data_IF_943974892240
#
_entry.id   IF_943974892240
#
_cell.length_a   1.000
_cell.length_b   1.000
_cell.length_c   1.000
_cell.angle_alpha   90.00
_cell.angle_beta   90.00
_cell.angle_gamma   90.00
#
_symmetry.space_group_name_H-M   'P 1'
#
loop_
_entity.id
_entity.type
_entity.pdbx_description
1 polymer ?
#
# COMPACT_ATOMS: atom_id res chain seq x y z
N UNK A 1 -0.64 -3.98 -24.13
CA UNK A 1 -0.79 -5.15 -23.01
C UNK A 1 -1.17 -4.94 -21.69
N UNK A 2 -1.87 -5.69 -21.08
CA UNK A 2 -2.42 -5.53 -19.89
C UNK A 2 -1.41 -5.51 -18.80
N UNK A 3 -1.37 -4.70 -18.22
CA UNK A 3 -0.52 -4.72 -17.04
C UNK A 3 -1.10 -5.66 -15.78
N UNK A 4 -0.48 -6.53 -15.15
CA UNK A 4 -0.88 -7.16 -13.94
C UNK A 4 0.40 -6.65 -12.89
N UNK A 5 -0.69 -6.67 -11.47
CA UNK A 5 0.02 -6.59 -10.10
C UNK A 5 -0.67 -7.87 -9.19
N UNK A 6 0.50 -8.56 -8.18
CA UNK A 6 0.53 -9.19 -7.47
C UNK A 6 0.39 -8.31 -6.37
N UNK A 7 -0.19 -8.88 -4.74
CA UNK A 7 -0.12 -8.36 -3.47
C UNK A 7 1.35 -9.02 -2.77
N UNK A 8 2.49 -8.31 -2.28
CA UNK A 8 3.64 -8.57 -1.93
C UNK A 8 3.81 -9.66 -0.86
N UNK A 9 1.98 -9.55 -0.31
CA UNK A 9 1.91 -10.60 0.84
C UNK A 9 1.79 -12.06 0.37
N UNK A 10 1.40 -12.37 -0.59
CA UNK A 10 1.91 -13.36 -1.66
C UNK A 10 2.74 -14.18 -2.12
N UNK A 11 3.77 -12.78 -2.38
CA UNK A 11 4.89 -13.39 -2.68
C UNK A 11 5.90 -13.93 -1.11
N UNK A 12 5.84 -13.37 -0.74
CA UNK A 12 5.92 -13.84 0.68
C UNK A 12 5.44 -15.68 1.28
N UNK A 13 4.06 -15.15 0.78
CA UNK A 13 3.41 -16.62 0.63
C UNK A 13 3.95 -17.79 -0.18
N UNK A 14 4.51 -17.91 -1.15
CA UNK A 14 5.03 -18.41 -2.45
C UNK A 14 6.31 -18.64 -1.58
N UNK A 15 7.54 -17.85 -1.45
CA UNK A 15 8.69 -18.17 -1.00
C UNK A 15 8.40 -19.40 0.46
N UNK A 16 7.54 -19.28 1.44
CA UNK A 16 7.16 -20.24 2.69
C UNK A 16 6.64 -21.22 1.91
N UNK A 17 5.92 -21.40 1.10
CA UNK A 17 5.26 -22.69 0.39
C UNK A 17 6.75 -23.67 -0.87
N UNK A 18 7.29 -22.82 -1.32
CA UNK A 18 8.48 -23.29 -2.44
C UNK A 18 9.88 -23.48 -1.94
N UNK A 19 10.34 -22.75 -0.70
CA UNK A 19 11.84 -22.37 -0.12
C UNK A 19 12.68 -21.85 -0.97
N UNK A 20 12.07 -20.77 -2.06
CA UNK A 20 12.46 -19.99 -2.56
C UNK A 20 12.79 -18.45 -2.14
N UNK A 21 13.83 -18.07 -2.58
CA UNK A 21 13.80 -16.65 -2.09
C UNK A 21 13.04 -15.51 -2.52
N UNK A 22 13.02 -14.61 -2.01
CA UNK A 22 11.99 -13.42 -2.30
C UNK A 22 12.57 -13.07 -3.49
N UNK A 23 13.95 -12.82 -4.07
CA UNK A 23 14.62 -12.44 -5.40
C UNK A 23 13.85 -13.12 -6.72
N UNK A 24 14.14 -14.50 -6.35
CA UNK A 24 13.66 -15.55 -7.09
C UNK A 24 12.25 -15.88 -7.43
N UNK A 25 10.78 -15.52 -6.68
CA UNK A 25 9.67 -15.51 -6.93
C UNK A 25 9.34 -14.48 -7.68
N UNK A 26 10.54 -13.23 -7.26
CA UNK A 26 10.01 -11.91 -8.29
C UNK A 26 10.37 -12.24 -9.42
N UNK A 27 11.59 -12.94 -9.26
CA UNK A 27 11.88 -12.89 -10.64
C UNK A 27 10.98 -13.89 -11.89
N UNK A 28 10.62 -14.71 -11.07
CA UNK A 28 9.88 -15.76 -11.82
C UNK A 28 8.02 -14.81 -12.27
N UNK A 29 7.74 -14.34 -11.49
CA UNK A 29 6.33 -13.51 -11.32
C UNK A 29 6.53 -12.38 -12.96
N UNK A 30 7.77 -11.67 -12.54
CA UNK A 30 8.45 -11.17 -13.90
C UNK A 30 8.43 -11.68 -15.39
N UNK A 31 9.00 -13.07 -14.76
CA UNK A 31 9.14 -13.91 -16.68
C UNK A 31 7.52 -13.98 -17.03
N UNK A 32 6.79 -14.22 -15.89
CA UNK A 32 5.31 -14.36 -16.22
C UNK A 32 4.36 -13.16 -16.75
N UNK A 33 4.91 -11.97 -17.06
CA UNK A 33 4.32 -10.78 -17.20
C UNK A 33 3.68 -10.22 -16.05
N UNK A 34 4.10 -10.26 -14.92
CA UNK A 34 4.02 -9.70 -13.71
C UNK A 34 4.75 -8.36 -13.50
N UNK A 35 4.32 -6.95 -13.21
CA UNK A 35 5.16 -5.86 -13.32
C UNK A 35 5.01 -5.12 -12.58
N UNK A 36 4.11 -5.72 -11.42
CA UNK A 36 4.24 -4.47 -10.21
C UNK A 36 3.09 -5.60 -9.09
N UNK A 37 3.91 -4.86 -8.16
CA UNK A 37 3.56 -5.48 -6.53
C UNK A 37 2.61 -4.07 -5.92
N UNK A 38 1.80 -5.10 -5.34
CA UNK A 38 0.81 -4.22 -4.37
C UNK A 38 1.15 -4.16 -2.89
N UNK A 39 1.38 -3.22 -2.47
CA UNK A 39 2.38 -3.39 -1.13
C UNK A 39 1.59 -2.54 0.23
N UNK A 40 1.73 -3.13 1.02
CA UNK A 40 1.66 -2.76 2.51
C UNK A 40 2.70 -1.28 3.02
N UNK A 41 1.73 -0.47 3.38
CA UNK A 41 2.62 0.45 3.72
C UNK A 41 4.04 0.07 5.00
N UNK A 42 2.95 -0.28 6.06
CA UNK A 42 4.38 -0.60 7.18
C UNK A 42 5.11 -1.49 7.48
N UNK A 43 4.88 -2.38 6.58
CA UNK A 43 5.86 -3.63 5.58
C UNK A 43 6.88 -2.93 4.91
N UNK A 44 6.77 -2.32 4.16
CA UNK A 44 7.68 -1.62 3.33
C UNK A 44 8.26 -0.48 4.14
N UNK A 45 7.78 0.64 4.73
CA UNK A 45 8.55 1.33 5.80
C UNK A 45 9.69 1.06 6.92
N UNK A 46 9.18 -0.44 7.37
CA UNK A 46 10.01 -0.88 7.93
C UNK A 46 11.11 -1.52 7.59
N UNK A 47 11.32 -1.92 6.39
CA UNK A 47 12.16 -3.04 5.47
C UNK A 47 12.46 -2.17 4.39
N UNK A 48 12.76 -1.20 3.90
CA UNK A 48 12.66 -0.28 2.66
C UNK A 48 13.80 -0.11 2.29
N UNK A 49 15.02 -0.26 3.18
CA UNK A 49 16.42 -0.34 2.78
C UNK A 49 16.60 -1.29 2.15
N UNK A 50 15.55 -3.01 2.01
CA UNK A 50 15.80 -4.32 1.41
C UNK A 50 14.66 -4.24 0.52
N UNK A 51 13.98 -3.64 1.06
CA UNK A 51 12.67 -3.68 -0.45
C UNK A 51 12.57 -3.26 -1.75
N UNK A 52 13.23 -2.06 -1.43
CA UNK A 52 13.01 -0.77 -2.85
C UNK A 52 13.71 -1.62 -3.67
N UNK A 53 15.47 -1.69 -3.45
CA UNK A 53 16.35 -2.17 -4.25
C UNK A 53 15.72 -3.12 -4.76
N UNK A 54 15.39 -4.53 -3.74
CA UNK A 54 14.87 -5.50 -4.32
C UNK A 54 13.95 -5.54 -5.48
N UNK A 55 13.30 -4.87 -5.57
CA UNK A 55 11.62 -4.72 -6.23
C UNK A 55 13.03 -4.02 -7.49
N UNK A 56 13.22 -3.08 -7.33
CA UNK A 56 14.27 -2.33 -8.78
C UNK A 56 14.85 -3.11 -9.01
N UNK A 57 15.77 -4.14 -8.67
CA UNK A 57 16.60 -5.12 -9.45
C UNK A 57 15.85 -6.15 -9.78
N UNK A 58 14.50 -6.76 -9.60
CA UNK A 58 13.55 -7.35 -10.81
C UNK A 58 13.02 -6.90 -11.56
N UNK A 59 13.23 -6.04 -12.02
CA UNK A 59 12.33 -4.49 -12.55
C UNK A 59 10.93 -4.51 -12.10
N UNK A 60 10.72 -4.16 -11.36
CA UNK A 60 9.08 -4.61 -10.83
C UNK A 60 8.56 -2.87 -9.79
N UNK A 61 7.60 -2.51 -10.36
CA UNK A 61 7.54 -1.34 -9.92
C UNK A 61 5.80 -1.54 -8.39
N UNK A 62 6.10 -0.74 -7.44
CA UNK A 62 5.01 -0.59 -6.61
C UNK A 62 3.78 -0.14 -7.57
N UNK A 63 2.21 -0.73 -7.34
CA UNK A 63 1.12 -0.32 -8.08
C UNK A 63 0.03 0.56 -7.71
N UNK A 64 0.74 0.02 -5.85
CA UNK A 64 -0.62 0.50 -4.85
C UNK A 64 0.15 0.16 -3.72
N UNK A 65 -0.12 1.66 -2.63
CA UNK A 65 0.00 1.02 -1.51
C UNK A 65 -0.48 1.01 -0.34
N UNK A 66 -0.94 0.09 0.13
CA UNK A 66 -2.65 -0.01 1.05
C UNK A 66 -1.91 -0.11 2.83
N UNK A 67 -2.66 0.20 3.46
CA UNK A 67 -2.25 0.07 5.01
C UNK A 67 -3.72 0.33 5.49
N UNK A 68 -4.38 -0.69 6.65
CA UNK A 68 -5.19 -0.30 7.60
C UNK A 68 -5.35 0.85 8.83
N UNK A 69 -6.28 1.68 8.81
CA UNK A 69 -6.26 2.70 9.60
C UNK A 69 -7.63 3.12 10.50
N UNK A 70 -7.51 3.62 11.47
CA UNK A 70 -8.38 3.66 12.39
C UNK A 70 -8.56 5.48 12.47
N UNK A 71 -9.35 6.20 11.91
CA UNK A 71 -8.98 7.58 11.80
C UNK A 71 -10.26 8.02 12.68
N UNK A 72 -10.58 7.11 13.87
CA UNK A 72 -10.86 7.55 15.23
C UNK A 72 -9.60 8.70 15.98
N UNK A 73 -8.33 8.55 15.32
CA UNK A 73 -6.73 8.43 16.53
C UNK A 73 -6.18 9.41 15.49
N UNK A 74 -6.12 10.19 16.39
CA UNK A 74 -5.15 11.47 15.93
C UNK A 74 -3.43 10.67 15.18
N UNK A 75 -3.27 9.95 15.61
CA UNK A 75 -1.64 8.97 15.61
C UNK A 75 -1.79 8.71 13.86
N UNK A 76 -3.27 8.04 13.92
CA UNK A 76 -3.48 7.46 12.76
C UNK A 76 -3.53 8.82 11.20
N UNK A 77 -4.10 9.59 11.43
CA UNK A 77 -4.25 10.79 10.77
C UNK A 77 -2.53 10.96 10.39
N UNK A 78 -1.16 11.15 11.36
CA UNK A 78 -0.02 10.97 11.00
C UNK A 78 0.67 10.41 10.30
N UNK A 79 0.20 8.93 10.50
CA UNK A 79 0.69 7.57 9.20
C UNK A 79 -0.30 8.00 8.16
N UNK A 80 -1.09 8.36 8.13
CA UNK A 80 -1.89 8.59 6.70
C UNK A 80 -1.01 9.44 5.79
N UNK A 81 -0.61 10.92 6.40
CA UNK A 81 -0.07 11.56 5.81
C UNK A 81 1.35 10.76 5.41
N UNK A 82 2.29 10.21 6.38
CA UNK A 82 3.44 9.53 6.13
C UNK A 82 3.48 8.74 4.78
N UNK A 83 2.29 8.24 4.82
CA UNK A 83 2.13 7.04 4.20
C UNK A 83 1.81 7.78 2.30
N UNK A 84 1.55 9.02 2.28
CA UNK A 84 1.11 9.69 1.42
C UNK A 84 2.74 10.07 1.12
N UNK A 85 3.49 10.50 1.47
CA UNK A 85 4.71 11.07 1.36
C UNK A 85 5.58 9.73 0.87
N UNK A 86 5.45 8.73 1.53
CA UNK A 86 6.45 7.58 1.46
C UNK A 86 6.08 7.32 -0.68
N UNK A 87 4.73 7.06 -0.74
CA UNK A 87 3.92 6.82 -2.04
C UNK A 87 4.55 7.61 -3.16
N UNK A 88 4.51 8.64 -2.76
CA UNK A 88 5.12 9.99 -3.14
C UNK A 88 6.26 10.08 -3.83
N UNK A 89 7.30 9.73 -2.95
CA UNK A 89 8.83 9.38 -2.78
C UNK A 89 8.98 8.29 -3.23
N UNK A 90 7.99 6.87 -3.34
CA UNK A 90 8.78 5.97 -4.52
C UNK A 90 7.71 5.98 -6.14
N UNK A 91 7.50 7.07 -6.00
CA UNK A 91 6.41 7.02 -7.36
C UNK A 91 5.54 6.35 -7.72
N UNK A 92 4.48 5.98 -6.17
CA UNK A 92 3.37 4.95 -6.24
C UNK A 92 2.01 5.82 -6.75
N UNK A 93 1.39 5.45 -7.84
CA UNK A 93 0.32 6.17 -8.20
C UNK A 93 -1.25 6.14 -7.41
N UNK A 94 -1.13 5.44 -6.68
CA UNK A 94 -2.49 5.00 -6.15
C UNK A 94 -2.07 4.56 -4.06
N UNK A 95 -2.79 4.92 -3.78
CA UNK A 95 -2.71 4.43 -2.24
C UNK A 95 -4.71 4.19 -1.41
N UNK A 96 -4.19 2.77 -0.88
CA UNK A 96 -5.73 2.30 -0.57
C UNK A 96 -5.22 3.06 0.55
N UNK A 97 -6.64 3.38 1.45
CA UNK A 97 -6.85 3.68 2.88
C UNK A 97 -8.14 2.33 3.07
N UNK A 98 -7.96 1.54 4.08
CA UNK A 98 -8.53 0.38 4.62
C UNK A 98 -9.36 0.96 5.72
N UNK A 99 -9.98 1.31 6.22
CA UNK A 99 -10.68 1.40 7.56
C UNK A 99 -10.82 -0.03 8.10
N UNK A 100 -10.32 0.33 9.46
CA UNK A 100 -10.02 -1.02 10.45
C UNK A 100 -11.37 -1.30 10.74
N UNK A 101 -11.61 -2.37 11.27
CA UNK A 101 -12.96 -3.01 12.59
C UNK A 101 -12.97 -2.14 13.10
N UNK A 102 -14.48 -1.13 13.31
CA UNK A 102 -14.68 -0.44 14.57
C UNK A 102 -15.57 -1.92 15.69
N UNK A 103 -15.61 -1.20 16.60
CA UNK A 103 -16.39 -1.49 17.99
C UNK A 103 -17.90 -1.54 17.25
N UNK A 104 -19.14 -1.87 17.62
CA UNK A 104 -20.13 -1.17 17.00
C UNK A 104 -20.67 0.05 17.26
N UNK A 105 -20.49 0.86 18.76
CA UNK A 105 -20.46 1.76 18.86
C UNK A 105 -19.94 3.22 18.15
N UNK A 106 -18.43 2.62 18.06
CA UNK A 106 -17.58 3.43 17.32
C UNK A 106 -18.25 3.45 15.71
N UNK A 107 -18.47 2.09 15.08
CA UNK A 107 -19.09 2.32 14.00
C UNK A 107 -20.55 3.11 13.39
N UNK A 108 -21.12 3.18 14.68
CA UNK A 108 -22.58 4.17 14.91
C UNK A 108 -22.07 5.47 14.45
N UNK A 109 -21.15 5.77 15.18
CA UNK A 109 -20.94 7.16 15.34
C UNK A 109 -19.67 7.65 13.70
N UNK A 110 -19.02 6.90 13.60
CA UNK A 110 -18.79 7.04 11.99
C UNK A 110 -19.46 7.04 11.13
N UNK A 111 -20.53 6.03 11.21
CA UNK A 111 -21.13 6.23 9.83
C UNK A 111 -22.36 7.81 10.06
N UNK A 112 -22.82 8.24 11.42
CA UNK A 112 -23.23 9.46 11.58
C UNK A 112 -22.60 10.82 11.20
N UNK A 113 -21.06 10.36 11.25
CA UNK A 113 -20.37 11.49 11.04
C UNK A 113 -19.58 11.52 9.51
N UNK A 114 -20.44 12.92 8.80
CA UNK A 114 -20.02 13.22 7.90
C UNK A 114 -18.82 13.40 7.74
N UNK A 115 -18.37 14.09 8.77
CA UNK A 115 -16.93 14.90 8.69
C UNK A 115 -15.75 14.07 8.72
N UNK A 116 -15.77 12.77 8.82
CA UNK A 116 -14.37 12.23 8.76
C UNK A 116 -14.85 11.41 7.64
N UNK A 117 -15.52 11.19 6.51
CA UNK A 117 -15.53 10.67 5.45
C UNK A 117 -15.16 11.80 4.94
N UNK A 118 -15.09 13.04 4.50
CA UNK A 118 -15.00 13.89 3.93
C UNK A 118 -13.70 14.17 4.57
N UNK A 119 -13.01 13.95 5.35
CA UNK A 119 -11.22 13.85 5.60
C UNK A 119 -10.93 13.05 5.07
N UNK A 120 -11.21 11.64 4.50
CA UNK A 120 -10.63 10.85 3.95
C UNK A 120 -10.79 10.72 2.57
N UNK A 121 -11.38 11.49 1.91
CA UNK A 121 -12.07 12.03 0.43
C UNK A 121 -11.02 12.83 0.14
N UNK A 122 -10.71 13.73 0.99
CA UNK A 122 -9.93 14.88 1.03
C UNK A 122 -8.44 14.47 0.65
N UNK A 123 -7.98 13.22 1.49
CA UNK A 123 -6.70 13.20 1.75
C UNK A 123 -6.69 12.34 0.27
N UNK A 124 -7.18 11.59 -0.17
CA UNK A 124 -7.63 11.00 -1.53
C UNK A 124 -7.03 11.59 -2.91
N UNK A 125 -8.07 12.76 -2.19
CA UNK A 125 -7.78 13.93 -3.84
C UNK A 125 -6.41 14.70 -3.46
N UNK A 126 -6.04 14.64 -2.48
CA UNK A 126 -4.75 15.76 -2.21
C UNK A 126 -3.67 14.85 -2.91
N UNK A 127 -3.94 13.39 -2.74
CA UNK A 127 -3.06 12.40 -2.90
C UNK A 127 -2.86 12.66 -4.86
N UNK A 128 -3.71 12.15 -5.15
CA UNK A 128 -4.60 12.19 -6.82
C UNK A 128 -3.60 13.71 -7.73
N UNK A 129 -3.82 14.89 -6.75
CA UNK A 129 -3.16 16.35 -6.96
C UNK A 129 -1.96 16.15 -7.10
N UNK A 130 -1.32 15.46 -6.13
CA UNK A 130 0.10 15.47 -6.10
C UNK A 130 0.77 14.70 -7.10
N UNK A 131 -0.02 13.47 -7.60
CA UNK A 131 0.02 12.50 -8.71
C UNK A 131 -0.01 13.24 -10.00
N UNK A 132 -0.45 13.63 -10.00
CA UNK A 132 -1.18 14.76 -11.53
C UNK A 132 -0.16 16.09 -11.91
N UNK A 133 0.89 15.90 -10.94
CA UNK A 133 1.98 17.24 -10.84
C UNK A 133 3.10 16.96 -11.63
#
# INVERSE_FOLDING_TARGET
MRKLSVFYEHILQACEQSGKTIPEVLAFCRDQGISAVEMNYSLFASEKEVIAPMLSDAGLVISCMHETFDFSHDTDLGRAQQMLDTAASQQVSRVLFVAGALETAEAAELAACSSTYEATSTFMAENKSIQNM
#
